data_IF_960454126815
#
_entry.id   IF_960454126815
#
_cell.length_a   1.000
_cell.length_b   1.000
_cell.length_c   1.000
_cell.angle_alpha   90.00
_cell.angle_beta   90.00
_cell.angle_gamma   90.00
#
_symmetry.space_group_name_H-M   'P 1'
#
loop_
_entity.id
_entity.type
_entity.pdbx_description
1 polymer ?
#
# COMPACT_ATOMS: atom_id res chain seq x y z
N UNK A 1 15.96 -6.71 17.20
CA UNK A 1 15.59 -5.03 16.99
C UNK A 1 14.30 -4.33 16.67
N UNK A 2 13.06 -5.24 16.72
CA UNK A 2 11.91 -4.56 17.29
C UNK A 2 11.19 -6.12 17.98
N UNK A 3 11.42 -5.81 19.80
CA UNK A 3 11.11 -6.61 20.70
C UNK A 3 9.40 -6.71 20.59
N UNK A 4 8.72 -5.44 20.66
CA UNK A 4 7.11 -5.50 20.53
C UNK A 4 6.89 -6.37 19.73
N UNK A 5 6.84 -5.95 18.45
CA UNK A 5 6.02 -6.60 17.85
C UNK A 5 6.44 -7.61 16.69
N UNK A 6 7.94 -8.01 16.78
CA UNK A 6 9.11 -8.96 16.06
C UNK A 6 8.10 -9.21 14.63
N UNK A 7 8.31 -7.78 14.23
CA UNK A 7 7.70 -7.54 12.38
C UNK A 7 8.88 -6.63 11.99
N UNK A 8 8.66 -6.82 10.70
CA UNK A 8 9.51 -5.63 9.82
C UNK A 8 8.57 -4.91 9.11
N UNK A 9 8.76 -3.64 8.35
CA UNK A 9 10.05 -3.51 8.59
C UNK A 9 10.45 -2.87 9.45
N UNK A 10 12.22 -2.74 9.73
CA UNK A 10 12.85 -2.05 10.61
C UNK A 10 13.96 -1.05 9.98
N UNK A 11 14.09 0.15 9.89
CA UNK A 11 15.28 0.60 9.74
C UNK A 11 16.16 1.26 10.99
N UNK A 12 17.30 0.52 10.84
CA UNK A 12 18.87 0.78 11.55
C UNK A 12 19.43 2.11 11.29
N UNK A 13 18.97 2.80 11.58
CA UNK A 13 19.96 4.09 11.65
C UNK A 13 21.29 4.59 12.65
N UNK A 14 22.56 4.54 12.49
CA UNK A 14 23.46 4.57 13.50
C UNK A 14 22.98 3.95 15.05
N UNK A 15 23.09 2.11 14.08
CA UNK A 15 22.57 1.39 15.74
C UNK A 15 21.56 1.58 15.80
N UNK A 16 20.54 2.49 15.74
CA UNK A 16 19.46 2.84 16.86
C UNK A 16 18.27 2.27 15.63
N UNK A 17 17.21 0.95 16.19
CA UNK A 17 16.19 0.97 15.20
C UNK A 17 14.54 1.97 15.61
N UNK A 18 14.04 1.74 13.80
CA UNK A 18 12.78 2.21 14.15
C UNK A 18 12.10 1.62 12.98
N UNK A 19 11.03 1.28 13.79
CA UNK A 19 9.85 0.44 13.48
C UNK A 19 9.05 0.57 13.05
N UNK A 20 7.84 0.61 12.23
CA UNK A 20 6.41 0.23 12.04
C UNK A 20 7.14 0.86 10.27
N UNK A 21 6.63 0.89 9.47
CA UNK A 21 6.52 1.36 7.80
C UNK A 21 6.67 2.85 7.67
N UNK A 22 5.13 2.80 8.01
CA UNK A 22 4.97 4.54 7.97
C UNK A 22 5.95 5.59 8.97
N UNK A 23 5.87 5.14 9.94
CA UNK A 23 6.98 5.80 10.71
C UNK A 23 8.75 6.07 10.43
N UNK A 24 8.80 4.95 9.80
CA UNK A 24 10.32 5.00 9.53
C UNK A 24 10.46 5.89 8.39
N UNK A 25 9.16 6.09 7.10
CA UNK A 25 8.39 7.01 6.10
C UNK A 25 9.33 8.34 6.49
N UNK A 26 8.03 8.70 7.88
CA UNK A 26 8.57 9.94 8.70
C UNK A 26 9.73 10.47 8.77
N UNK A 27 10.38 9.22 9.94
CA UNK A 27 11.65 9.37 10.18
C UNK A 27 12.81 9.71 8.76
N UNK A 28 12.80 9.22 7.75
CA UNK A 28 13.53 9.73 6.64
C UNK A 28 13.11 10.53 6.41
N UNK A 29 11.97 11.05 5.77
CA UNK A 29 11.33 12.53 5.54
C UNK A 29 11.63 13.64 6.69
N UNK A 30 11.81 13.67 7.55
CA UNK A 30 12.93 14.32 8.69
C UNK A 30 14.21 14.37 8.71
N UNK A 31 15.07 13.49 8.34
CA UNK A 31 16.05 13.16 8.43
C UNK A 31 16.76 14.06 7.09
N UNK A 32 16.59 13.08 5.80
CA UNK A 32 16.64 13.36 4.79
C UNK A 32 16.30 14.73 3.95
N UNK A 33 15.32 15.24 4.92
CA UNK A 33 14.26 16.41 3.93
C UNK A 33 14.62 17.29 2.95
N UNK A 34 16.04 17.56 2.53
CA UNK A 34 16.55 18.39 1.26
C UNK A 34 16.60 18.32 0.40
N UNK A 35 16.39 16.76 -0.25
CA UNK A 35 15.93 16.10 -1.96
C UNK A 35 14.71 16.61 -1.89
N UNK A 36 13.64 15.89 -1.80
CA UNK A 36 12.14 15.51 -2.09
C UNK A 36 11.09 15.14 -1.00
N UNK A 37 10.75 16.20 -0.27
CA UNK A 37 9.70 15.94 0.79
C UNK A 37 8.61 15.04 0.74
N UNK A 38 8.44 14.13 1.12
CA UNK A 38 6.82 13.01 1.26
C UNK A 38 6.10 14.20 1.51
N UNK A 39 6.28 14.51 2.75
CA UNK A 39 4.97 15.35 3.54
C UNK A 39 4.81 16.80 3.28
N UNK A 40 3.92 17.25 3.03
CA UNK A 40 3.65 18.66 3.13
C UNK A 40 4.02 19.07 4.42
N UNK A 41 4.65 20.35 4.06
CA UNK A 41 5.18 21.76 5.11
C UNK A 41 3.62 22.14 5.59
N UNK A 42 2.77 22.71 4.85
CA UNK A 42 1.78 22.76 5.87
C UNK A 42 1.07 21.78 6.51
N UNK A 43 0.64 22.21 7.78
CA UNK A 43 0.16 21.37 8.90
C UNK A 43 -1.53 21.03 8.55
N UNK A 44 -2.28 21.22 7.63
CA UNK A 44 -3.82 20.82 7.32
C UNK A 44 -3.36 19.76 6.46
N UNK A 45 -2.56 19.84 5.23
CA UNK A 45 -1.94 18.73 4.57
C UNK A 45 -1.17 18.26 4.77
N UNK A 46 -0.61 17.82 5.96
CA UNK A 46 0.54 17.11 6.42
C UNK A 46 -0.32 16.14 7.23
N UNK A 47 -1.25 16.96 8.08
CA UNK A 47 -2.51 15.32 8.78
C UNK A 47 -3.76 14.75 7.55
N UNK A 48 -4.00 15.28 6.77
CA UNK A 48 -4.84 14.84 5.64
C UNK A 48 -3.76 13.85 5.30
N UNK A 49 -2.71 13.86 4.77
CA UNK A 49 -1.83 12.77 4.65
C UNK A 49 -1.70 11.95 5.37
N UNK A 50 -1.49 12.34 6.69
CA UNK A 50 -1.41 10.86 7.89
C UNK A 50 -2.64 10.37 7.77
N UNK A 51 -3.67 10.82 7.93
CA UNK A 51 -5.22 10.39 7.75
C UNK A 51 -5.30 9.34 6.50
N UNK A 52 -4.97 9.46 5.67
CA UNK A 52 -4.83 8.99 4.19
C UNK A 52 -4.18 7.53 4.22
N UNK A 53 -2.37 8.05 4.91
CA UNK A 53 -2.06 6.91 5.09
C UNK A 53 -2.43 5.36 5.98
N UNK A 54 -2.52 6.00 7.42
CA UNK A 54 -3.43 5.37 8.11
C UNK A 54 -4.92 4.44 8.07
N UNK A 55 -5.35 5.24 7.00
CA UNK A 55 -6.80 4.85 6.12
C UNK A 55 -6.18 3.44 5.63
N UNK A 56 -4.69 3.53 4.63
CA UNK A 56 -4.61 2.74 3.76
C UNK A 56 -4.24 1.41 4.87
N UNK A 57 -3.57 1.82 6.18
CA UNK A 57 -2.64 0.74 6.93
C UNK A 57 -3.98 -0.19 7.60
N UNK A 58 -4.79 0.59 7.90
CA UNK A 58 -5.95 -0.20 8.24
C UNK A 58 -6.85 -0.44 7.68
N UNK A 59 -7.30 -0.04 6.24
CA UNK A 59 -8.02 -0.89 5.59
C UNK A 59 -8.04 -1.80 4.12
N UNK A 60 -6.56 -1.03 3.79
CA UNK A 60 -6.24 -2.26 2.40
C UNK A 60 -5.52 -3.52 3.05
N UNK A 61 -4.34 -2.99 3.79
CA UNK A 61 -4.02 -4.26 4.76
C UNK A 61 -4.16 -5.44 4.86
N UNK A 62 -5.34 -5.26 5.74
CA UNK A 62 -6.36 -6.36 6.67
C UNK A 62 -7.54 -7.14 6.12
N UNK A 63 -8.14 -5.52 5.01
CA UNK A 63 -9.40 -6.61 4.22
C UNK A 63 -8.81 -7.25 2.85
N UNK A 64 -7.59 -6.66 1.79
CA UNK A 64 -7.03 -7.47 1.47
C UNK A 64 -5.93 -8.75 1.59
N UNK A 65 -5.88 -8.94 3.21
CA UNK A 65 -5.14 -10.20 3.86
C UNK A 65 -6.53 -10.97 3.90
N UNK A 66 -7.56 -10.49 4.08
CA UNK A 66 -8.82 -11.51 4.40
C UNK A 66 -9.43 -12.13 2.98
N UNK A 67 -9.33 -11.30 2.24
CA UNK A 67 -9.76 -11.54 0.56
C UNK A 67 -8.80 -12.84 0.08
N UNK A 68 -7.70 -12.99 0.10
CA UNK A 68 -6.83 -13.97 -0.34
C UNK A 68 -6.76 -15.23 0.97
N UNK A 69 -7.09 -14.38 1.94
CA UNK A 69 -6.22 -15.45 3.11
C UNK A 69 -7.86 -16.88 3.66
N UNK A 70 -9.19 -15.90 3.06
CA UNK A 70 -10.25 -16.30 3.66
C UNK A 70 -10.91 -17.24 2.49
N UNK A 71 -12.16 -18.09 3.53
CA UNK A 71 -13.48 -18.67 1.86
C UNK A 71 -14.69 -18.03 2.26
N UNK A 72 -15.62 -18.69 1.77
CA UNK A 72 -16.81 -18.59 1.56
C UNK A 72 -17.29 -17.10 1.81
N UNK A 73 -18.64 -16.71 2.55
CA UNK A 73 -19.15 -15.38 3.06
C UNK A 73 -18.44 -14.55 3.51
N UNK A 74 -16.67 -14.68 4.37
CA UNK A 74 -15.66 -14.02 4.72
C UNK A 74 -15.29 -13.28 3.17
N UNK A 75 -14.78 -14.30 2.71
CA UNK A 75 -13.73 -13.65 1.13
C UNK A 75 -15.04 -12.82 0.58
N UNK A 76 -16.23 -12.93 0.33
CA UNK A 76 -17.06 -12.13 -0.69
C UNK A 76 -17.35 -10.97 0.03
N UNK A 77 -17.17 -10.85 1.58
CA UNK A 77 -17.75 -9.59 2.44
C UNK A 77 -16.08 -8.60 2.18
N UNK A 78 -14.32 -9.64 2.27
CA UNK A 78 -14.03 -8.76 2.13
C UNK A 78 -13.26 -8.34 0.58
N UNK A 79 -13.89 -8.73 -0.65
CA UNK A 79 -13.80 -8.87 -2.04
C UNK A 79 -14.90 -7.11 -1.94
N UNK A 80 -16.16 -7.01 -1.59
CA UNK A 80 -16.64 -6.28 -1.62
C UNK A 80 -16.46 -4.57 -0.67
N UNK A 81 -15.35 -4.93 0.59
CA UNK A 81 -14.87 -3.72 1.00
C UNK A 81 -13.70 -3.80 0.38
N UNK A 82 -12.95 -4.42 0.00
CA UNK A 82 -11.59 -3.71 -0.96
C UNK A 82 -11.78 -2.87 -2.05
N UNK A 83 -13.19 -3.82 -2.49
CA UNK A 83 -13.75 -2.69 -3.81
C UNK A 83 -14.23 -1.01 -3.58
N UNK A 84 -14.77 -1.21 -2.34
CA UNK A 84 -15.62 0.20 -1.87
C UNK A 84 -14.00 1.17 -1.30
N UNK A 85 -13.10 0.74 -0.81
CA UNK A 85 -11.42 0.73 -0.23
C UNK A 85 -11.07 1.79 -1.35
N UNK A 86 -11.11 0.46 -2.21
CA UNK A 86 -9.93 1.88 -3.71
C UNK A 86 -11.22 2.52 -4.00
N UNK A 87 -12.35 2.81 -4.79
CA UNK A 87 -13.23 3.60 -5.12
C UNK A 87 -13.06 4.88 -3.97
N UNK A 88 -12.96 4.70 -2.93
CA UNK A 88 -12.97 6.18 -1.88
C UNK A 88 -11.29 6.80 -1.88
N UNK A 89 -10.47 5.90 -2.42
CA UNK A 89 -9.49 5.96 -2.56
C UNK A 89 -9.07 6.83 -4.12
N UNK A 90 -9.81 6.46 -4.91
CA UNK A 90 -9.86 6.96 -6.19
C UNK A 90 -10.63 8.03 -5.91
N UNK A 91 -11.43 8.31 -5.25
CA UNK A 91 -12.04 9.95 -5.24
C UNK A 91 -11.48 11.12 -4.58
N UNK A 92 -10.13 10.01 -3.53
CA UNK A 92 -8.82 11.11 -3.07
C UNK A 92 -7.79 11.54 -4.16
N UNK A 93 -7.64 10.59 -5.13
CA UNK A 93 -6.55 10.49 -6.15
C UNK A 93 -6.51 11.97 -6.91
N UNK A 94 -5.50 13.01 -6.16
CA UNK A 94 -5.19 14.18 -6.65
C UNK A 94 -4.89 13.85 -8.00
N UNK A 95 -4.32 15.03 -9.40
CA UNK A 95 -3.72 14.33 -10.15
C UNK A 95 -1.96 15.38 -10.27
N UNK A 96 -1.05 14.68 -10.68
CA UNK A 96 -0.83 13.53 -11.34
C UNK A 96 -0.79 12.16 -9.79
N UNK A 97 -0.77 12.56 -8.63
CA UNK A 97 -0.62 11.67 -7.58
C UNK A 97 -1.42 12.10 -6.78
N UNK A 98 -1.40 11.55 -5.73
CA UNK A 98 -1.76 11.73 -4.02
C UNK A 98 -1.45 12.82 -3.49
N UNK A 99 -0.39 12.76 -3.71
CA UNK A 99 0.71 14.40 -2.82
C UNK A 99 0.16 15.51 -3.80
N UNK A 100 -0.27 15.18 -5.28
CA UNK A 100 -0.67 16.36 -6.17
C UNK A 100 0.40 16.45 -7.30
N UNK A 101 0.77 17.66 -7.28
CA UNK A 101 1.87 17.85 -8.32
C UNK A 101 3.20 16.76 -8.46
N UNK A 102 3.20 16.38 -6.97
CA UNK A 102 4.61 15.41 -6.97
C UNK A 102 3.80 14.18 -6.02
N UNK A 103 4.57 12.90 -6.35
CA UNK A 103 4.68 11.76 -5.52
C UNK A 103 5.09 12.05 -3.96
N UNK A 104 4.39 11.31 -2.73
CA UNK A 104 4.33 11.39 -1.62
C UNK A 104 3.90 10.77 -0.54
N UNK A 105 3.78 10.78 0.53
CA UNK A 105 3.25 9.92 1.35
C UNK A 105 2.36 9.20 1.04
N UNK A 106 1.15 9.63 0.87
CA UNK A 106 0.04 8.67 0.66
C UNK A 106 0.53 7.33 -0.50
N UNK A 107 0.88 8.11 -1.47
CA UNK A 107 1.47 7.47 -2.29
C UNK A 107 2.50 6.58 -2.06
N UNK A 108 3.29 6.35 -1.44
CA UNK A 108 4.33 5.72 -0.79
C UNK A 108 3.57 4.61 -0.17
N UNK A 109 2.87 4.30 0.64
CA UNK A 109 1.88 3.89 1.79
C UNK A 109 0.54 3.22 0.70
N UNK A 110 0.23 3.61 -0.67
CA UNK A 110 -0.51 3.00 -1.42
C UNK A 110 0.07 2.03 -2.56
N UNK A 111 1.59 2.61 -2.68
CA UNK A 111 1.96 1.84 -4.28
C UNK A 111 2.75 0.36 -3.85
N UNK A 112 2.71 0.20 -2.58
CA UNK A 112 3.80 -1.55 -2.56
C UNK A 112 2.47 -2.02 -2.82
N UNK A 113 0.66 -1.90 -2.91
CA UNK A 113 -0.28 -2.61 -2.15
C UNK A 113 -0.47 -3.20 -4.45
N UNK A 114 -0.07 -2.21 -5.36
CA UNK A 114 0.07 -2.45 -6.45
C UNK A 114 0.63 -4.13 -7.07
N UNK A 115 1.43 -4.48 -6.42
CA UNK A 115 2.24 -5.71 -6.29
C UNK A 115 1.05 -6.72 -6.02
N UNK A 116 -0.06 -6.11 -5.48
CA UNK A 116 -0.79 -7.53 -4.92
C UNK A 116 -1.98 -7.64 -5.95
N UNK A 117 -2.22 -6.35 -6.36
CA UNK A 117 -3.69 -6.42 -7.82
C UNK A 117 -3.75 -7.68 -8.29
N UNK A 118 -2.66 -8.31 -8.91
CA UNK A 118 -3.22 -8.91 -9.87
C UNK A 118 -3.40 -10.70 -8.61
N UNK A 119 -3.12 -10.29 -7.41
CA UNK A 119 -3.65 -11.47 -6.76
C UNK A 119 -4.84 -11.07 -6.32
N UNK A 120 -5.58 -9.94 -6.27
CA UNK A 120 -6.85 -9.55 -5.80
C UNK A 120 -7.64 -9.64 -6.90
N UNK A 121 -7.32 -9.74 -7.65
CA UNK A 121 -8.00 -10.01 -9.33
C UNK A 121 -8.40 -11.31 -9.69
N UNK A 122 -7.28 -12.26 -9.18
CA UNK A 122 -7.55 -13.48 -9.54
C UNK A 122 -8.24 -14.39 -8.13
N UNK A 123 -7.90 -13.90 -7.17
CA UNK A 123 -8.44 -14.93 -6.07
C UNK A 123 -9.63 -13.79 -5.57
N UNK A 124 -10.19 -12.77 -5.97
CA UNK A 124 -11.40 -12.07 -5.55
C UNK A 124 -12.27 -11.81 -6.85
N UNK A 125 -12.00 -12.68 -7.85
CA UNK A 125 -12.63 -12.92 -9.26
C UNK A 125 -13.16 -10.96 -9.56
N UNK A 126 -12.67 -10.35 -9.87
CA UNK A 126 -13.14 -8.62 -10.11
C UNK A 126 -11.84 -8.58 -11.12
N UNK A 127 -11.78 -7.86 -11.52
CA UNK A 127 -10.95 -7.04 -12.33
C UNK A 127 -10.67 -4.90 -11.80
N UNK A 128 -9.49 -4.64 -11.60
CA UNK A 128 -9.08 -3.94 -10.80
C UNK A 128 -9.28 -3.04 -12.20
N UNK A 129 -8.35 -3.55 -13.60
CA UNK A 129 -8.79 -1.90 -14.29
C UNK A 129 -10.26 -1.34 -14.90
N UNK A 130 -11.01 -2.31 -14.70
CA UNK A 130 -12.51 -2.18 -14.91
C UNK A 130 -12.74 -1.14 -13.75
N UNK A 131 -12.75 -1.64 -12.55
CA UNK A 131 -13.27 -1.22 -11.35
C UNK A 131 -12.73 0.02 -11.61
N UNK A 132 -11.40 0.49 -11.12
CA UNK A 132 -10.61 1.56 -10.95
C UNK A 132 -9.58 1.72 -11.53
N UNK A 133 -10.05 2.60 -12.71
CA UNK A 133 -9.03 2.90 -14.15
C UNK A 133 -7.59 4.17 -14.05
N UNK A 134 -8.27 4.96 -12.62
CA UNK A 134 -7.36 6.03 -12.11
C UNK A 134 -6.55 5.30 -11.41
N UNK A 135 -6.80 4.33 -10.42
CA UNK A 135 -5.99 3.93 -9.30
C UNK A 135 -4.67 3.33 -10.68
N UNK A 136 -5.35 2.86 -11.75
CA UNK A 136 -4.20 1.71 -12.58
C UNK A 136 -3.71 2.97 -13.76
N UNK A 137 -4.31 4.02 -13.81
CA UNK A 137 -3.43 5.14 -14.28
C UNK A 137 -1.92 5.42 -13.57
N UNK A 138 -2.82 5.78 -12.29
CA UNK A 138 -2.33 6.39 -11.39
C UNK A 138 -0.74 5.74 -10.52
N UNK A 139 -1.52 4.21 -10.84
CA UNK A 139 0.12 3.38 -10.36
C UNK A 139 1.09 2.93 -11.56
N UNK A 140 0.24 3.32 -12.69
CA UNK A 140 1.54 3.21 -14.55
C UNK A 140 2.35 4.35 -14.34
N UNK A 141 1.78 5.25 -13.39
CA UNK A 141 2.86 7.50 -14.02
C UNK A 141 3.90 6.31 -12.97
N UNK A 142 3.62 6.24 -11.30
CA UNK A 142 4.36 5.60 -10.16
C UNK A 142 5.45 4.76 -10.47
N UNK A 143 5.56 3.80 -11.20
CA UNK A 143 6.34 2.99 -11.93
C UNK A 143 7.38 3.54 -12.93
N UNK A 144 6.80 4.89 -13.44
CA UNK A 144 7.59 5.84 -14.21
C UNK A 144 8.91 5.76 -13.21
N UNK A 145 8.90 5.68 -11.87
CA UNK A 145 9.75 6.49 -10.90
C UNK A 145 10.47 5.42 -10.99
N UNK A 146 11.97 5.45 -11.04
CA UNK A 146 13.03 4.20 -10.58
C UNK A 146 13.05 3.78 -9.30
N UNK A 147 12.72 4.62 -8.19
CA UNK A 147 12.50 4.31 -6.69
C UNK A 147 11.57 3.42 -6.97
N UNK A 148 10.62 3.57 -7.67
CA UNK A 148 9.21 2.85 -7.86
C UNK A 148 9.44 1.47 -7.90
N UNK A 149 9.69 1.27 -9.26
CA UNK A 149 9.69 0.68 -10.40
C UNK A 149 10.92 -0.57 -9.76
N UNK A 150 12.17 -0.19 -8.86
CA UNK A 150 13.46 -0.94 -8.62
C UNK A 150 12.86 -1.34 -6.94
N UNK A 151 11.56 -1.51 -6.52
CA UNK A 151 11.45 -1.26 -4.87
C UNK A 151 10.14 -2.11 -5.07
N UNK A 152 9.47 -2.57 -6.32
CA UNK A 152 7.94 -2.84 -6.21
C UNK A 152 8.67 -4.79 -6.85
N UNK A 153 7.76 -5.47 -6.03
CA UNK A 153 7.88 -7.07 -6.54
C UNK A 153 6.50 -7.14 -7.55
N UNK A 154 7.65 -8.11 -8.85
CA UNK A 154 6.42 -8.55 -9.84
C UNK A 154 4.86 -9.06 -9.14
N UNK A 155 4.51 -8.53 -9.92
CA UNK A 155 3.02 -9.39 -9.20
C UNK A 155 2.58 -10.64 -9.47
N UNK A 156 3.32 -11.55 -10.18
CA UNK A 156 3.26 -13.29 -10.59
C UNK A 156 3.55 -13.74 -9.01
N UNK A 157 4.63 -12.72 -8.75
CA UNK A 157 6.15 -13.24 -7.83
C UNK A 157 5.12 -13.37 -6.62
N UNK A 158 4.14 -12.27 -6.11
CA UNK A 158 3.65 -11.92 -4.97
C UNK A 158 2.58 -12.99 -5.11
N UNK A 159 1.64 -13.25 -6.12
CA UNK A 159 0.79 -14.30 -6.17
C UNK A 159 0.79 -15.89 -5.74
N UNK A 160 1.99 -16.20 -6.15
CA UNK A 160 2.44 -17.30 -6.02
C UNK A 160 2.94 -17.60 -5.04
N UNK A 161 3.85 -16.45 -4.07
CA UNK A 161 3.76 -16.71 -2.62
C UNK A 161 2.71 -16.64 -1.67
N UNK A 162 1.58 -15.82 -2.33
CA UNK A 162 0.32 -16.01 -1.18
C UNK A 162 -0.53 -17.30 -1.91
N UNK A 163 -0.53 -17.79 -2.95
CA UNK A 163 -0.83 -19.64 -3.16
C UNK A 163 -0.25 -20.29 -1.73
N UNK A 164 1.11 -20.29 -2.10
CA UNK A 164 1.78 -21.36 -0.67
C UNK A 164 1.51 -20.55 0.32
N UNK A 165 0.97 -19.40 0.88
CA UNK A 165 1.03 -19.63 2.38
C UNK A 165 -0.51 -20.29 2.31
N UNK A 166 -1.42 -19.70 0.95
CA UNK A 166 -2.88 -20.18 1.41
C UNK A 166 -3.01 -21.57 1.42
N UNK A 167 -2.02 -22.63 1.14
CA UNK A 167 -1.96 -23.97 1.26
C UNK A 167 -1.37 -24.22 2.68
N UNK A 168 -0.55 -23.09 3.30
CA UNK A 168 -0.07 -23.76 4.44
C UNK A 168 -1.27 -23.27 5.95
N UNK A 169 -2.27 -22.08 5.35
CA UNK A 169 -3.41 -21.59 6.01
C UNK A 169 -4.51 -22.92 5.55
N UNK A 170 -4.40 -24.05 4.86
CA UNK A 170 -5.54 -24.78 4.54
C UNK A 170 -6.85 -23.69 3.83
N UNK A 171 -6.22 -22.62 3.35
CA UNK A 171 -7.40 -21.65 2.56
C UNK A 171 -6.88 -21.81 1.67
N UNK A 172 -6.79 -22.92 1.08
CA UNK A 172 -6.81 -23.56 -0.67
C UNK A 172 -8.38 -22.79 -1.14
#
# INVERSE_FOLDING_TARGET
MNPVHKQIPVLIHNGRPICESMVIVQYIDQVWNHKSPLLPSDPYRRAHARFWADYIDKKIYPIGRMLWASKGEVKEASKKDLIECFKILEGELGEPYFGGESFGYIDLALIPFYSFFYTFETLGNFSVVVEFPKLIDWAQRCLLKESVSKSLCDQRNVYKAVLEIRKKLGAE
#
